data_IF_625123781996
#
_entry.id   IF_625123781996
#
_cell.length_a   1.000
_cell.length_b   1.000
_cell.length_c   1.000
_cell.angle_alpha   90.00
_cell.angle_beta   90.00
_cell.angle_gamma   90.00
#
_symmetry.space_group_name_H-M   'P 1'
#
loop_
_entity.id
_entity.type
_entity.pdbx_description
1 polymer ?
#
# COMPACT_ATOMS: atom_id res chain seq x y z
N UNK A 1 14.20 -11.71 -1.26
CA UNK A 1 13.46 -10.89 -2.43
C UNK A 1 11.77 -10.86 -2.50
N UNK A 2 11.19 -10.28 -2.87
CA UNK A 2 9.56 -10.37 -2.81
C UNK A 2 9.58 -10.15 -4.24
N UNK A 3 9.39 -11.06 -5.59
CA UNK A 3 8.89 -10.56 -6.99
C UNK A 3 7.49 -10.69 -6.84
N UNK A 4 6.78 -9.35 -7.79
CA UNK A 4 5.49 -8.88 -7.41
C UNK A 4 5.37 -9.00 -8.82
N UNK A 5 4.37 -10.02 -9.20
CA UNK A 5 4.32 -10.38 -10.57
C UNK A 5 2.78 -9.85 -10.89
N UNK A 6 3.33 -8.52 -11.95
CA UNK A 6 1.97 -8.08 -12.18
C UNK A 6 1.10 -8.52 -13.21
N UNK A 7 -0.52 -9.11 -13.32
CA UNK A 7 -0.80 -9.11 -14.23
C UNK A 7 -0.88 -8.50 -15.54
N UNK A 8 -1.04 -9.49 -16.57
CA UNK A 8 -0.10 -8.95 -18.04
C UNK A 8 -1.62 -9.02 -18.64
N UNK A 9 -2.34 -8.20 -19.98
CA UNK A 9 -3.47 -8.58 -20.90
C UNK A 9 -3.11 -9.90 -21.48
N UNK A 10 -3.70 -10.81 -21.22
CA UNK A 10 -3.82 -12.26 -21.96
C UNK A 10 -4.87 -12.38 -22.48
N UNK A 11 -6.31 -12.32 -22.23
CA UNK A 11 -7.48 -12.36 -22.91
C UNK A 11 -8.48 -11.77 -22.41
N UNK A 12 -9.76 -11.71 -22.84
CA UNK A 12 -10.44 -11.10 -22.69
C UNK A 12 -11.80 -11.55 -21.42
N UNK A 13 -11.05 -11.04 -20.23
CA UNK A 13 -11.92 -11.31 -18.93
C UNK A 13 -12.50 -10.32 -18.27
N UNK A 14 -13.93 -10.20 -17.71
CA UNK A 14 -14.39 -9.65 -16.56
C UNK A 14 -14.36 -9.77 -15.42
N UNK A 15 -14.42 -9.68 -14.37
CA UNK A 15 -14.89 -9.63 -12.73
C UNK A 15 -15.17 -8.22 -12.00
N UNK A 16 -16.55 -8.53 -11.16
CA UNK A 16 -17.16 -7.49 -10.39
C UNK A 16 -17.40 -8.70 -8.86
N UNK A 17 -16.89 -8.13 -7.76
CA UNK A 17 -16.72 -8.80 -6.33
C UNK A 17 -17.05 -7.78 -5.63
N UNK A 18 -18.46 -8.10 -4.67
CA UNK A 18 -18.80 -7.12 -4.13
C UNK A 18 -18.72 -8.35 -2.66
N UNK A 19 -18.47 -7.55 -1.39
CA UNK A 19 -18.27 -8.33 0.11
C UNK A 19 -18.47 -7.26 0.84
N UNK A 20 -19.87 -8.23 2.10
CA UNK A 20 -19.77 -7.16 3.23
C UNK A 20 -19.40 -8.12 4.27
N UNK A 21 -18.82 -7.59 5.32
CA UNK A 21 -18.17 -8.33 6.38
C UNK A 21 -18.90 -7.74 7.86
N UNK A 22 -18.80 -8.32 8.71
CA UNK A 22 -18.62 -7.64 10.70
C UNK A 22 -17.98 -6.45 10.68
N UNK A 23 -18.34 -5.43 11.00
CA UNK A 23 -18.06 -4.09 11.75
C UNK A 23 -18.08 -3.41 10.21
N UNK A 24 -19.29 -3.38 9.77
CA UNK A 24 -18.68 -2.20 8.52
C UNK A 24 -18.32 -2.84 7.57
N UNK A 25 -16.93 -3.85 7.36
CA UNK A 25 -16.43 -4.07 6.10
C UNK A 25 -17.26 -4.07 5.06
N UNK A 26 -16.47 -3.71 3.95
CA UNK A 26 -17.04 -3.60 2.65
C UNK A 26 -15.95 -3.51 1.55
N UNK A 27 -15.93 -4.45 0.50
CA UNK A 27 -15.01 -4.20 -0.42
C UNK A 27 -15.91 -4.47 -1.76
N UNK A 28 -15.75 -3.72 -2.81
CA UNK A 28 -15.73 -3.69 -3.91
C UNK A 28 -14.47 -3.66 -5.17
N UNK A 29 -14.79 -4.16 -5.80
CA UNK A 29 -13.58 -4.76 -6.97
C UNK A 29 -14.27 -5.04 -8.50
N UNK A 30 -13.33 -4.22 -9.32
CA UNK A 30 -14.12 -3.69 -10.69
C UNK A 30 -12.82 -4.40 -11.46
N UNK A 31 -12.77 -5.33 -12.58
CA UNK A 31 -11.84 -5.21 -13.56
C UNK A 31 -12.19 -5.42 -14.65
N UNK A 32 -11.77 -5.54 -15.93
CA UNK A 32 -12.02 -5.89 -17.34
C UNK A 32 -10.57 -5.39 -17.80
N UNK A 33 -10.65 -6.52 -19.14
CA UNK A 33 -9.46 -6.67 -19.73
C UNK A 33 -9.85 -7.79 -21.09
N UNK A 34 -8.32 -7.31 -22.02
CA UNK A 34 -8.48 -8.03 -23.02
C UNK A 34 -7.46 -8.30 -23.44
N UNK A 35 -7.09 -8.63 -24.51
CA UNK A 35 -5.52 -9.44 -25.02
C UNK A 35 -4.21 -8.03 -25.16
N UNK A 36 -5.11 -6.63 -25.31
CA UNK A 36 -4.05 -5.70 -25.16
C UNK A 36 -4.39 -4.76 -24.12
N UNK A 37 -5.20 -4.91 -23.54
CA UNK A 37 -5.71 -4.00 -22.04
C UNK A 37 -5.91 -4.60 -20.90
N UNK A 38 -5.86 -4.34 -19.78
CA UNK A 38 -6.11 -4.22 -18.55
C UNK A 38 -6.41 -3.30 -17.66
N UNK A 39 -7.95 -3.62 -17.08
CA UNK A 39 -8.01 -2.22 -16.29
C UNK A 39 -8.80 -2.62 -14.76
N UNK A 40 -8.30 -2.33 -13.61
CA UNK A 40 -9.21 -2.49 -12.76
C UNK A 40 -9.65 -1.38 -11.44
N UNK A 41 -10.32 -1.43 -10.67
CA UNK A 41 -10.96 -0.57 -9.27
C UNK A 41 -10.74 -1.36 -8.55
N UNK A 42 -10.52 -1.21 -7.16
CA UNK A 42 -10.88 -1.52 -6.11
C UNK A 42 -10.74 -0.95 -4.82
N UNK A 43 -12.50 -0.99 -3.97
CA UNK A 43 -12.25 -0.37 -2.79
C UNK A 43 -12.85 -0.73 -1.59
N UNK A 44 -12.15 -0.81 -0.76
CA UNK A 44 -12.53 -1.31 0.56
C UNK A 44 -12.41 -0.37 1.42
N UNK A 45 -13.36 -0.81 2.59
CA UNK A 45 -13.58 -0.23 3.76
C UNK A 45 -13.80 -1.04 5.28
N UNK A 46 -13.13 -0.50 5.85
CA UNK A 46 -13.13 -1.48 7.69
C UNK A 46 -13.72 -0.17 8.39
N UNK A 47 -14.27 -1.38 9.33
CA UNK A 47 -15.49 -0.28 10.08
C UNK A 47 -14.10 -0.74 11.64
N UNK A 48 -14.61 0.59 12.38
CA UNK A 48 -14.36 0.41 14.01
C UNK A 48 -14.43 -0.86 14.52
N UNK A 49 -13.37 -1.42 15.24
CA UNK A 49 -13.18 -2.34 16.17
C UNK A 49 -13.88 -1.70 17.25
N UNK A 50 -14.84 -2.85 17.74
CA UNK A 50 -15.82 -2.76 19.10
C UNK A 50 -14.85 -2.10 20.35
N UNK A 51 -15.28 -0.27 20.83
CA UNK A 51 -14.51 -0.09 21.60
C UNK A 51 -14.88 -0.50 23.33
N UNK A 52 -16.05 -1.39 23.32
CA UNK A 52 -16.12 -2.48 24.72
C UNK A 52 -14.87 -3.74 24.66
N UNK A 53 -14.20 -3.54 23.41
CA UNK A 53 -13.22 -4.76 24.06
C UNK A 53 -12.02 -3.75 23.65
N UNK A 54 -11.44 -3.21 24.32
CA UNK A 54 -10.39 -2.47 23.91
C UNK A 54 -8.58 -4.20 23.67
N UNK A 55 -7.83 -4.02 22.95
CA UNK A 55 -7.01 -4.86 23.17
C UNK A 55 -5.85 -4.24 23.72
N UNK A 56 -5.53 -4.82 24.66
CA UNK A 56 -4.56 -4.39 25.63
C UNK A 56 -3.48 -4.12 24.78
N UNK A 57 -2.51 -2.95 24.71
CA UNK A 57 -1.12 -3.29 24.05
C UNK A 57 -0.14 -3.09 25.14
N UNK A 58 0.51 -4.66 25.27
CA UNK A 58 2.10 -3.95 25.83
C UNK A 58 3.14 -3.56 25.60
N UNK A 59 3.13 -2.37 26.42
CA UNK A 59 3.88 -0.93 25.76
C UNK A 59 5.12 -0.85 26.71
N UNK A 60 6.00 -0.88 26.87
CA UNK A 60 7.02 -0.77 28.01
C UNK A 60 7.66 0.22 28.03
N UNK A 61 6.79 1.32 27.37
CA UNK A 61 7.56 2.69 27.16
C UNK A 61 7.47 3.66 28.90
N UNK A 62 6.38 3.23 29.70
CA UNK A 62 6.23 4.05 31.07
C UNK A 62 5.40 3.33 31.99
N UNK A 63 5.91 3.18 33.05
CA UNK A 63 5.43 2.58 33.99
C UNK A 63 4.85 2.47 34.48
N UNK A 64 3.51 1.81 35.19
CA UNK A 64 2.25 2.31 35.69
C UNK A 64 0.59 3.32 34.99
N UNK A 65 1.23 3.03 33.25
CA UNK A 65 0.26 3.11 32.84
C UNK A 65 -0.13 2.06 32.24
N UNK A 66 -1.69 1.67 31.65
CA UNK A 66 -2.16 0.95 30.58
C UNK A 66 -2.64 1.17 29.59
N UNK A 67 -2.31 0.01 28.29
CA UNK A 67 -2.49 1.00 27.18
C UNK A 67 -3.34 0.53 26.41
N UNK A 68 -4.57 0.77 25.04
CA UNK A 68 -5.66 -0.10 24.72
C UNK A 68 -5.48 1.06 23.53
N UNK A 69 -5.50 -0.17 22.25
CA UNK A 69 -6.46 0.43 20.82
C UNK A 69 -7.51 0.71 20.54
N UNK A 70 -7.91 1.73 20.45
CA UNK A 70 -9.47 1.39 20.01
C UNK A 70 -9.32 2.47 18.51
N UNK A 71 -10.76 1.96 17.37
CA UNK A 71 -11.16 2.43 16.46
C UNK A 71 -10.06 2.57 15.15
N UNK A 72 -10.20 1.57 15.06
CA UNK A 72 -9.11 1.08 13.70
C UNK A 72 -10.36 1.22 12.67
N UNK A 73 -10.39 2.25 12.06
CA UNK A 73 -11.34 2.31 10.70
C UNK A 73 -10.03 3.07 9.54
N UNK A 74 -10.94 2.86 8.14
CA UNK A 74 -10.21 2.99 7.26
C UNK A 74 -11.00 3.23 5.78
N UNK A 75 -10.51 3.07 4.45
CA UNK A 75 -10.66 2.89 3.38
C UNK A 75 -9.49 2.63 2.13
N UNK A 76 -9.40 1.75 1.82
CA UNK A 76 -8.24 2.13 0.42
C UNK A 76 -8.97 2.27 -1.01
N UNK A 77 -8.66 2.74 -1.96
CA UNK A 77 -8.97 3.09 -3.48
C UNK A 77 -7.63 2.71 -3.76
N UNK A 78 -7.33 1.49 -5.23
CA UNK A 78 -6.64 0.87 -5.60
C UNK A 78 -7.09 1.14 -7.70
N UNK A 79 -6.46 1.78 -8.18
CA UNK A 79 -6.67 1.85 -9.47
C UNK A 79 -5.18 1.58 -10.24
N UNK A 80 -5.92 0.13 -10.76
CA UNK A 80 -4.54 -0.28 -11.63
C UNK A 80 -4.99 -0.25 -13.40
N UNK A 81 -3.87 -0.40 -14.52
CA UNK A 81 -4.37 -0.17 -15.70
C UNK A 81 -2.49 -0.68 -16.68
N UNK A 82 -2.73 -1.67 -17.35
CA UNK A 82 -2.08 -2.03 -18.27
C UNK A 82 -2.19 -2.11 -19.59
N UNK A 83 -1.02 -1.75 -20.74
CA UNK A 83 -1.85 -2.19 -22.07
C UNK A 83 -0.42 -2.10 -23.01
N UNK A 84 -0.35 -3.15 -23.34
CA UNK A 84 0.23 -3.36 -24.52
C UNK A 84 0.04 -2.14 -25.88
N UNK A 85 1.50 -1.42 -26.14
CA UNK A 85 1.96 -0.66 -27.43
C UNK A 85 1.93 -1.90 -28.45
N UNK A 86 2.71 -2.55 -27.94
CA UNK A 86 3.06 -3.54 -29.13
C UNK A 86 3.33 -4.91 -28.31
N UNK A 87 3.63 -5.99 -29.47
CA UNK A 87 3.99 -7.29 -28.76
C UNK A 87 5.20 -6.92 -27.92
N UNK A 88 6.34 -6.10 -27.60
CA UNK A 88 7.25 -6.02 -26.82
C UNK A 88 7.46 -5.14 -25.94
N UNK A 89 6.07 -3.90 -26.12
CA UNK A 89 6.16 -3.15 -25.14
C UNK A 89 4.76 -2.89 -24.42
N UNK A 90 4.67 -2.83 -23.15
CA UNK A 90 3.95 -3.18 -22.23
C UNK A 90 4.38 -1.61 -21.19
N UNK A 91 2.79 -0.89 -21.23
CA UNK A 91 2.44 0.36 -20.34
C UNK A 91 2.03 -0.19 -18.73
N UNK A 92 2.12 -0.35 -17.59
CA UNK A 92 1.64 -0.46 -16.49
C UNK A 92 1.39 0.98 -15.75
N UNK A 93 0.00 1.23 -15.02
CA UNK A 93 0.39 1.96 -13.90
C UNK A 93 -0.76 1.79 -12.83
N UNK A 94 0.14 2.26 -11.39
CA UNK A 94 -0.64 1.84 -10.61
C UNK A 94 -0.88 2.92 -9.60
N UNK A 95 -2.32 3.41 -8.89
CA UNK A 95 -2.53 4.44 -7.86
C UNK A 95 -3.51 3.68 -6.61
N UNK A 96 -2.63 4.14 -5.60
CA UNK A 96 -3.46 3.41 -4.68
C UNK A 96 -3.43 4.43 -3.50
N UNK A 97 -4.92 4.91 -3.17
CA UNK A 97 -4.98 6.06 -1.75
C UNK A 97 -5.18 4.66 -0.49
N UNK A 98 -4.63 5.02 0.63
CA UNK A 98 -5.68 4.29 1.97
C UNK A 98 -5.26 5.51 2.56
N UNK A 99 -6.42 5.62 3.45
CA UNK A 99 -6.69 6.28 4.74
C UNK A 99 -7.16 5.84 5.91
N UNK A 100 -6.76 5.62 6.99
CA UNK A 100 -6.63 4.72 8.29
C UNK A 100 -6.93 6.21 9.52
N UNK A 101 -7.40 5.85 10.34
CA UNK A 101 -7.72 6.06 12.34
C UNK A 101 -7.26 4.75 12.85
N UNK A 102 -6.72 4.95 14.06
CA UNK A 102 -6.78 4.72 15.06
C UNK A 102 -6.37 5.09 16.34
N UNK A 103 -7.07 4.58 17.66
CA UNK A 103 -7.05 5.51 19.01
C UNK A 103 -5.87 4.53 19.72
N UNK A 104 -5.20 5.65 20.62
CA UNK A 104 -4.33 4.65 21.29
C UNK A 104 -4.58 5.49 22.99
N UNK A 105 -5.50 4.85 23.62
CA UNK A 105 -5.91 5.01 25.05
C UNK A 105 -5.18 4.54 26.31
N UNK A 106 -4.46 5.51 27.43
CA UNK A 106 -3.53 5.49 28.22
C UNK A 106 -4.56 5.72 29.27
N UNK A 107 -4.63 4.80 30.26
CA UNK A 107 -5.19 4.85 31.85
C UNK A 107 -3.94 4.62 32.40
N UNK A 108 -3.82 5.94 33.65
CA UNK A 108 -2.91 5.57 35.14
C UNK A 108 -3.55 4.38 35.85
N UNK A 109 -2.53 3.34 36.28
CA UNK A 109 -2.98 2.67 37.03
C UNK A 109 -3.14 3.28 38.35
N UNK A 110 -3.20 4.40 38.82
CA UNK A 110 -3.28 4.97 40.11
C UNK A 110 -4.36 4.85 39.80
N UNK A 111 -5.23 4.64 41.18
CA UNK A 111 -6.55 4.99 41.31
C UNK A 111 -7.11 6.37 41.68
N UNK A 112 -6.55 6.86 42.53
CA UNK A 112 -6.46 8.19 43.19
C UNK A 112 -5.89 9.30 41.78
N UNK A 113 -5.09 9.36 41.54
CA UNK A 113 -5.23 9.94 39.82
C UNK A 113 -5.55 9.50 38.37
N UNK A 114 -6.43 8.86 38.37
CA UNK A 114 -6.83 8.33 36.87
C UNK A 114 -6.81 9.43 35.74
N UNK A 115 -5.49 9.94 35.52
CA UNK A 115 -5.14 10.35 34.38
C UNK A 115 -5.72 9.61 33.00
N UNK A 116 -6.33 9.75 32.27
CA UNK A 116 -6.85 9.20 31.19
C UNK A 116 -6.35 9.93 29.95
N UNK A 117 -5.00 9.75 29.10
CA UNK A 117 -4.66 10.11 28.00
C UNK A 117 -5.19 9.41 26.66
N UNK A 118 -5.57 9.68 25.63
CA UNK A 118 -6.09 9.51 24.55
C UNK A 118 -5.19 9.97 23.58
N UNK A 119 -4.81 9.38 22.63
CA UNK A 119 -4.25 9.95 21.17
C UNK A 119 -5.22 8.96 20.05
N UNK A 120 -5.76 10.17 18.99
CA UNK A 120 -5.77 9.70 17.99
C UNK A 120 -4.96 9.70 16.82
N UNK A 121 -4.50 8.82 16.19
CA UNK A 121 -3.72 8.69 15.14
C UNK A 121 -4.80 8.74 13.52
N UNK A 122 -4.58 9.87 12.50
CA UNK A 122 -4.91 9.41 11.19
C UNK A 122 -4.00 9.83 10.37
N UNK A 123 -3.52 8.53 9.16
CA UNK A 123 -2.67 8.70 7.89
C UNK A 123 -3.88 8.32 6.77
N UNK A 124 -3.13 9.19 5.81
CA UNK A 124 -3.40 9.25 4.55
C UNK A 124 -1.67 9.04 3.60
N UNK A 125 -1.89 7.52 3.06
CA UNK A 125 -0.49 6.96 2.12
C UNK A 125 -1.76 7.24 0.71
N UNK A 126 -0.65 8.15 -0.37
CA UNK A 126 -1.21 7.88 -1.71
C UNK A 126 0.04 7.50 -2.15
N UNK A 127 0.10 6.50 -3.30
CA UNK A 127 1.04 6.03 -4.13
C UNK A 127 1.01 5.65 -5.29
N UNK A 128 1.49 6.46 -6.24
CA UNK A 128 1.65 6.39 -7.85
C UNK A 128 2.77 5.38 -8.64
N UNK A 129 2.62 4.50 -9.33
CA UNK A 129 3.58 3.57 -9.99
C UNK A 129 3.35 3.82 -11.32
N UNK A 130 4.54 3.97 -12.44
CA UNK A 130 4.06 3.46 -13.60
C UNK A 130 5.50 3.05 -14.12
N UNK A 131 5.38 2.11 -14.97
CA UNK A 131 5.96 1.66 -15.85
C UNK A 131 6.00 1.18 -17.11
N UNK A 132 7.31 1.11 -18.30
CA UNK A 132 7.84 1.16 -19.40
C UNK A 132 8.44 -0.35 -19.57
N UNK A 133 7.41 -1.35 -20.22
CA UNK A 133 8.15 -2.25 -20.18
C UNK A 133 8.25 -2.43 -21.82
N UNK A 134 9.53 -2.72 -22.11
CA UNK A 134 10.11 -3.35 -22.64
C UNK A 134 10.75 -5.19 -23.04
N UNK A 135 10.13 -5.65 -23.54
CA UNK A 135 10.07 -7.56 -23.48
C UNK A 135 10.70 -8.29 -25.00
N UNK A 136 11.30 -8.92 -25.26
CA UNK A 136 11.82 -9.69 -26.24
C UNK A 136 12.49 -10.77 -25.95
N UNK A 137 12.72 -11.91 -26.86
CA UNK A 137 13.19 -13.16 -26.30
C UNK A 137 14.02 -13.03 -25.48
N UNK A 138 15.61 -12.22 -25.78
CA UNK A 138 16.45 -12.42 -24.75
C UNK A 138 16.48 -10.75 -23.99
N UNK A 139 16.11 -9.76 -24.14
CA UNK A 139 16.14 -8.54 -23.69
C UNK A 139 14.73 -7.87 -22.67
N UNK A 140 14.95 -8.05 -21.44
CA UNK A 140 14.06 -6.81 -20.98
C UNK A 140 14.54 -5.45 -20.00
N UNK A 141 13.93 -4.34 -20.51
CA UNK A 141 13.84 -3.16 -20.12
C UNK A 141 12.99 -2.63 -20.00
N UNK A 142 13.15 -2.11 -18.06
CA UNK A 142 12.09 -1.28 -17.80
C UNK A 142 12.38 0.05 -17.30
N UNK A 143 11.80 1.05 -17.81
CA UNK A 143 11.61 2.55 -17.14
C UNK A 143 10.44 2.57 -15.92
N UNK A 144 11.11 3.19 -14.82
CA UNK A 144 9.85 3.29 -14.02
C UNK A 144 10.24 4.43 -13.42
N UNK A 145 8.84 5.19 -12.64
CA UNK A 145 8.73 5.90 -11.67
C UNK A 145 7.58 5.48 -10.94
N UNK A 146 8.04 6.03 -9.41
CA UNK A 146 7.29 5.45 -8.18
C UNK A 146 7.50 6.55 -7.41
N UNK A 147 6.10 7.11 -6.94
CA UNK A 147 5.35 8.54 -6.22
C UNK A 147 5.05 7.93 -4.41
N UNK A 148 5.34 8.16 -3.41
CA UNK A 148 4.61 8.17 -2.32
C UNK A 148 4.90 9.00 -1.20
N UNK A 149 3.12 9.74 -1.50
CA UNK A 149 3.07 10.66 -0.24
C UNK A 149 2.35 9.65 1.03
N UNK A 150 3.15 9.66 2.03
CA UNK A 150 2.61 9.41 3.40
C UNK A 150 2.04 10.80 4.66
N UNK A 151 0.59 10.77 4.56
CA UNK A 151 0.53 11.79 5.85
C UNK A 151 0.19 11.77 7.15
N UNK A 152 0.64 11.90 7.70
CA UNK A 152 0.22 11.38 9.68
C UNK A 152 -0.26 12.96 10.38
N UNK A 153 -0.86 12.85 10.98
CA UNK A 153 -1.87 13.41 11.87
C UNK A 153 -2.27 12.78 13.32
N UNK A 154 -1.18 13.15 14.36
CA UNK A 154 -1.41 12.60 15.42
C UNK A 154 -2.43 13.90 16.54
N UNK A 155 -3.37 13.39 17.23
CA UNK A 155 -4.11 14.33 17.97
C UNK A 155 -3.72 13.96 19.61
N UNK A 156 -3.17 14.61 20.33
CA UNK A 156 -3.27 14.19 21.57
C UNK A 156 -4.36 14.89 22.50
N UNK A 157 -5.14 13.92 23.13
CA UNK A 157 -6.41 14.50 24.20
C UNK A 157 -5.75 14.28 25.50
N UNK A 158 -5.04 15.32 26.38
CA UNK A 158 -4.80 15.68 27.60
C UNK A 158 -6.13 16.26 28.35
N UNK A 159 -6.83 16.08 29.96
CA UNK A 159 -7.17 16.49 30.52
C UNK A 159 -6.89 18.36 30.13
N UNK A 160 -5.22 19.03 29.92
CA UNK A 160 -4.79 20.03 30.02
C UNK A 160 -4.84 20.97 28.36
N UNK A 161 -4.19 19.77 27.39
CA UNK A 161 -3.64 20.76 26.64
C UNK A 161 -4.10 19.29 25.14
N UNK A 162 -4.21 20.27 23.77
CA UNK A 162 -4.89 18.92 22.59
C UNK A 162 -3.70 20.20 21.83
N UNK A 163 -2.95 19.03 20.89
CA UNK A 163 -1.65 19.55 20.76
C UNK A 163 -1.73 18.15 19.41
N UNK A 164 -2.07 19.26 17.82
CA UNK A 164 -1.88 18.21 16.93
C UNK A 164 -0.10 18.31 16.23
N UNK A 165 -0.12 17.29 15.90
CA UNK A 165 1.50 17.03 15.74
C UNK A 165 1.35 16.49 13.75
N UNK A 166 1.91 17.35 12.89
CA UNK A 166 1.66 16.32 11.30
C UNK A 166 3.10 16.19 10.78
N UNK A 167 2.95 14.75 10.42
CA UNK A 167 4.10 13.89 9.97
C UNK A 167 3.68 14.28 8.59
N UNK A 168 4.81 14.47 7.68
CA UNK A 168 4.95 14.29 5.90
C UNK A 168 6.29 13.41 5.10
N UNK A 169 5.84 12.41 4.81
CA UNK A 169 6.78 12.07 3.98
C UNK A 169 6.50 11.42 2.58
N UNK A 170 7.60 12.33 1.76
CA UNK A 170 7.26 11.97 0.53
C UNK A 170 8.92 11.01 -0.13
N UNK A 171 8.24 10.50 -1.09
CA UNK A 171 9.16 9.55 -1.60
C UNK A 171 9.03 9.22 -3.33
N UNK A 172 10.25 10.36 -3.96
CA UNK A 172 10.17 10.07 -4.97
C UNK A 172 11.22 8.75 -5.94
N UNK A 173 11.19 7.80 -6.55
CA UNK A 173 12.13 7.11 -7.44
C UNK A 173 11.71 6.91 -8.59
N UNK A 174 12.73 6.59 -9.73
CA UNK A 174 12.58 6.69 -11.34
C UNK A 174 14.04 6.11 -11.15
N UNK A 175 14.34 5.28 -12.55
CA UNK A 175 15.20 4.36 -12.68
C UNK A 175 14.58 3.84 -14.08
N UNK A 176 15.72 2.90 -14.13
CA UNK A 176 16.07 2.23 -15.58
C UNK A 176 16.69 0.68 -15.38
N UNK A 177 15.95 -0.53 -15.27
CA UNK A 177 16.75 -1.55 -15.62
C UNK A 177 16.68 -2.21 -16.61
N UNK A 178 18.12 -2.66 -17.45
CA UNK A 178 18.10 -3.60 -18.08
C UNK A 178 18.46 -5.22 -18.36
N UNK A 179 17.99 -5.93 -18.70
CA UNK A 179 18.64 -7.45 -18.61
C UNK A 179 18.63 -7.83 -19.88
N UNK A 180 20.16 -9.00 -20.10
CA UNK A 180 19.74 -9.51 -21.42
C UNK A 180 20.56 -10.50 -21.01
N UNK A 181 19.97 -12.01 -21.54
CA UNK A 181 19.86 -13.10 -22.05
C UNK A 181 20.77 -13.67 -22.66
N UNK A 182 22.05 -14.19 -22.77
CA UNK A 182 22.47 -14.93 -23.98
C UNK A 182 22.86 -15.81 -23.80
N UNK A 183 22.19 -17.00 -25.06
CA UNK A 183 22.24 -18.67 -24.99
C UNK A 183 23.38 -19.43 -25.24
N UNK A 184 24.10 -19.94 -24.74
CA UNK A 184 25.03 -20.62 -25.63
C UNK A 184 24.59 -22.43 -25.64
N UNK A 185 25.70 -23.08 -26.47
CA UNK A 185 25.32 -24.71 -26.62
C UNK A 185 24.19 -24.94 -27.25
N UNK A 186 23.15 -23.91 -27.91
CA UNK A 186 21.36 -24.69 -28.19
C UNK A 186 20.79 -24.60 -26.80
N UNK A 187 20.79 -23.77 -25.98
CA UNK A 187 20.50 -23.66 -24.83
C UNK A 187 20.45 -24.48 -23.38
N UNK A 188 21.42 -25.43 -23.47
CA UNK A 188 21.95 -26.07 -22.50
C UNK A 188 23.00 -24.91 -21.21
N UNK A 189 23.26 -23.80 -22.18
CA UNK A 189 24.31 -23.19 -21.15
C UNK A 189 23.72 -21.72 -21.77
N UNK A 190 23.66 -20.39 -20.24
CA UNK A 190 22.95 -19.26 -20.27
C UNK A 190 23.53 -18.28 -19.59
N UNK A 191 23.99 -16.91 -19.80
CA UNK A 191 24.59 -16.10 -19.11
C UNK A 191 23.46 -14.72 -19.21
N UNK A 192 23.11 -14.22 -17.91
CA UNK A 192 22.42 -13.31 -17.67
C UNK A 192 23.27 -12.25 -17.26
N UNK A 193 23.44 -10.55 -17.67
CA UNK A 193 23.86 -9.61 -17.27
C UNK A 193 22.92 -8.91 -17.20
N UNK A 194 22.94 -7.82 -16.32
CA UNK A 194 21.59 -6.36 -16.06
C UNK A 194 22.37 -5.59 -15.42
N UNK A 195 22.26 -4.23 -15.59
CA UNK A 195 22.38 -2.23 -15.19
C UNK A 195 21.18 -2.20 -14.70
N UNK A 196 20.76 -1.75 -13.38
CA UNK A 196 19.81 -0.98 -12.86
C UNK A 196 20.67 0.54 -12.61
N UNK A 197 20.05 1.57 -12.89
CA UNK A 197 20.23 2.67 -12.47
C UNK A 197 19.04 3.73 -11.62
N UNK A 198 19.15 3.94 -10.99
CA UNK A 198 18.16 4.96 -9.71
C UNK A 198 18.63 6.15 -9.29
N UNK A 199 17.43 6.74 -9.09
CA UNK A 199 17.36 7.62 -7.80
C UNK A 199 16.24 8.28 -7.56
N UNK A 200 16.58 8.42 -5.92
CA UNK A 200 15.61 8.55 -5.17
C UNK A 200 15.50 10.21 -4.74
#
# INVERSE_FOLDING_TARGET
VINIITKTPSKEVGSATVAVGNRGAKRFDLSYGTDRFLIGIDRKYWGTQDPSTPVRYDYTGRKGYDYYTTRNKGNSLGVFMSGKLSDKITLNYTRAESRSSFGLISTERNPVRQARHSTTYHYKDDRNNASLIYKDDNTTGTLFYNDRTMRGESRVHSAKQFKPTETSYVARQYGIDVQHEWDFRGGKDYLIAGVTGKQE
#
